data_IF_007396358194
#
_entry.id   IF_007396358194
#
_cell.length_a   1.000
_cell.length_b   1.000
_cell.length_c   1.000
_cell.angle_alpha   90.00
_cell.angle_beta   90.00
_cell.angle_gamma   90.00
#
_symmetry.space_group_name_H-M   'P 1'
#
loop_
_entity.id
_entity.type
_entity.pdbx_description
1 polymer ?
#
# COMPACT_ATOMS: atom_id res chain seq x y z
N UNK A 1 16.38 -1.27 -13.14
CA UNK A 1 15.78 0.18 -13.94
C UNK A 1 14.94 0.71 -12.55
N UNK A 2 14.60 0.37 -11.64
CA UNK A 2 14.30 0.96 -9.81
C UNK A 2 14.88 2.42 -10.00
N UNK A 3 14.75 3.19 -10.13
CA UNK A 3 15.30 4.24 -9.79
C UNK A 3 15.30 4.54 -8.54
N UNK A 4 16.42 4.49 -7.40
CA UNK A 4 16.35 5.02 -5.76
C UNK A 4 15.55 6.00 -5.75
N UNK A 5 14.87 7.17 -6.51
CA UNK A 5 14.27 7.89 -6.08
C UNK A 5 12.86 7.86 -6.01
N UNK A 6 12.34 6.62 -6.33
CA UNK A 6 10.83 5.99 -6.44
C UNK A 6 10.64 6.34 -5.03
N UNK A 7 11.77 6.03 -3.98
CA UNK A 7 11.61 6.05 -2.50
C UNK A 7 11.88 7.58 -1.73
N UNK A 8 12.42 8.56 -2.59
CA UNK A 8 12.85 9.56 -2.01
C UNK A 8 12.08 10.68 -1.93
N UNK A 9 11.07 10.63 -2.24
CA UNK A 9 10.04 11.85 -2.30
C UNK A 9 8.35 10.95 -1.42
N UNK A 10 7.75 11.57 -0.09
CA UNK A 10 6.82 11.22 0.54
C UNK A 10 5.76 10.65 -0.73
N UNK A 11 5.52 11.88 -1.56
CA UNK A 11 4.43 11.81 -2.65
C UNK A 11 4.38 10.89 -2.91
N UNK A 12 5.63 9.63 -3.91
CA UNK A 12 5.65 8.48 -4.55
C UNK A 12 5.00 7.94 -3.10
N UNK A 13 6.05 7.20 -2.55
CA UNK A 13 5.52 6.38 -1.38
C UNK A 13 4.09 6.54 -1.30
N UNK A 14 3.32 7.50 -0.86
CA UNK A 14 1.82 8.06 -0.16
C UNK A 14 1.02 7.30 -1.62
N UNK A 15 1.44 7.91 -2.77
CA UNK A 15 1.05 7.51 -4.28
C UNK A 15 0.86 5.68 -4.43
N UNK A 16 2.03 5.66 -4.46
CA UNK A 16 1.99 4.16 -4.20
C UNK A 16 1.29 2.98 -2.76
N UNK A 17 1.18 3.39 -1.90
CA UNK A 17 0.76 2.92 -1.16
C UNK A 17 -0.83 3.17 -0.86
N UNK A 18 -1.61 4.48 -1.67
CA UNK A 18 -2.92 4.89 -2.05
C UNK A 18 -3.51 3.69 -3.21
N UNK A 19 -2.45 3.75 -3.88
CA UNK A 19 -2.56 2.39 -5.33
C UNK A 19 -2.50 0.97 -4.95
N UNK A 20 -2.02 0.68 -4.07
CA UNK A 20 -1.71 -0.82 -3.56
C UNK A 20 -3.11 -0.93 -2.47
N UNK A 21 -3.15 -0.21 -1.59
CA UNK A 21 -4.35 -0.18 -1.30
C UNK A 21 -5.86 -0.41 -1.65
N UNK A 22 -6.00 0.22 -2.82
CA UNK A 22 -7.05 0.77 -3.89
C UNK A 22 -6.92 -0.85 -5.03
N UNK A 23 -5.79 -1.64 -5.04
CA UNK A 23 -5.80 -2.81 -5.42
C UNK A 23 -6.15 -3.75 -4.43
N UNK A 24 -5.96 -3.67 -3.24
CA UNK A 24 -6.48 -5.04 -2.06
C UNK A 24 -8.21 -4.74 -2.20
N UNK A 25 -8.37 -3.29 -2.08
CA UNK A 25 -9.67 -3.40 -1.89
C UNK A 25 -10.76 -3.89 -3.26
N UNK A 26 -10.14 -3.63 -4.62
CA UNK A 26 -10.49 -3.91 -5.46
C UNK A 26 -10.47 -5.59 -5.76
N UNK A 27 -9.85 -6.18 -4.94
CA UNK A 27 -9.78 -7.46 -5.02
C UNK A 27 -10.66 -7.93 -3.99
N UNK A 28 -10.68 -7.37 -2.94
CA UNK A 28 -11.90 -7.84 -2.00
C UNK A 28 -12.96 -7.77 -2.35
N UNK A 29 -13.73 -6.53 -3.33
CA UNK A 29 -14.84 -6.19 -4.21
C UNK A 29 -15.58 -7.26 -5.33
N UNK A 30 -14.05 -8.25 -5.68
CA UNK A 30 -14.62 -8.44 -7.05
C UNK A 30 -14.79 -9.65 -6.67
N UNK A 31 -13.86 -10.27 -5.10
CA UNK A 31 -14.48 -11.64 -4.53
C UNK A 31 -15.78 -11.43 -3.70
N UNK A 32 -16.35 -10.15 -3.02
CA UNK A 32 -17.22 -10.29 -2.99
C UNK A 32 -18.67 -10.48 -4.05
N UNK A 33 -18.33 -9.74 -5.28
CA UNK A 33 -19.31 -10.29 -6.38
C UNK A 33 -19.05 -11.43 -6.69
N UNK A 34 -17.98 -12.41 -6.93
CA UNK A 34 -17.84 -13.41 -7.52
C UNK A 34 -18.67 -14.75 -6.08
N UNK A 35 -18.41 -13.95 -4.98
CA UNK A 35 -19.20 -15.38 -3.78
C UNK A 35 -20.72 -14.62 -3.21
N UNK A 36 -20.87 -13.58 -3.44
CA UNK A 36 -22.14 -13.60 -2.67
C UNK A 36 -22.64 -12.39 -3.86
N UNK A 37 -22.42 -12.53 -5.09
CA UNK A 37 -23.43 -12.24 -6.18
C UNK A 37 -23.39 -10.54 -6.58
N UNK A 38 -22.87 -9.74 -5.12
CA UNK A 38 -23.10 -8.17 -4.94
C UNK A 38 -22.02 -7.95 -5.25
N UNK A 39 -21.80 -6.33 -5.62
CA UNK A 39 -20.68 -5.55 -5.72
C UNK A 39 -20.95 -5.05 -4.31
N UNK A 40 -20.95 -5.20 -2.89
CA UNK A 40 -21.06 -4.29 -1.74
C UNK A 40 -19.48 -3.98 -1.41
N UNK A 41 -19.63 -3.17 -0.55
CA UNK A 41 -17.96 -2.73 -0.40
C UNK A 41 -18.44 -2.86 1.22
N UNK A 42 -18.16 -3.77 2.08
CA UNK A 42 -17.93 -4.01 3.07
C UNK A 42 -16.93 -3.52 4.11
N UNK A 43 -17.22 -3.34 5.61
CA UNK A 43 -16.41 -3.13 6.29
C UNK A 43 -15.36 -3.40 6.40
N UNK A 44 -15.17 -5.11 6.33
CA UNK A 44 -13.73 -5.68 5.66
C UNK A 44 -13.02 -5.47 4.87
N UNK A 45 -13.44 -4.86 4.08
CA UNK A 45 -12.71 -4.85 2.48
C UNK A 45 -12.19 -3.45 2.67
N UNK A 46 -12.95 -2.19 3.05
CA UNK A 46 -12.11 -1.18 4.01
C UNK A 46 -11.10 -1.24 4.91
N UNK A 47 -11.33 -2.44 5.94
CA UNK A 47 -10.25 -2.99 6.70
C UNK A 47 -8.73 -2.99 5.97
N UNK A 48 -9.18 -4.11 5.08
CA UNK A 48 -7.85 -4.76 4.59
C UNK A 48 -7.41 -3.93 3.16
N UNK A 49 -8.06 -2.45 2.90
CA UNK A 49 -7.65 -1.28 2.18
C UNK A 49 -6.66 -0.81 3.10
N UNK A 50 -7.01 -0.46 4.42
CA UNK A 50 -6.31 0.17 5.80
C UNK A 50 -4.60 -0.51 5.79
N UNK A 51 -4.89 -1.37 6.10
CA UNK A 51 -4.20 -2.87 6.47
C UNK A 51 -2.79 -2.52 5.39
N UNK A 52 -3.34 -2.73 4.15
CA UNK A 52 -2.25 -2.57 3.02
C UNK A 52 -2.06 -1.02 2.89
N UNK A 53 -2.34 -0.70 3.03
CA UNK A 53 -1.58 0.75 2.96
C UNK A 53 -0.53 1.12 4.11
N UNK A 54 -1.48 1.11 5.90
CA UNK A 54 -0.14 1.28 6.68
C UNK A 54 0.59 0.52 6.29
N UNK A 55 0.75 -0.71 5.71
CA UNK A 55 1.60 -1.96 5.97
C UNK A 55 2.81 -1.25 4.76
N UNK A 56 2.54 -0.48 3.57
CA UNK A 56 3.48 0.08 2.35
C UNK A 56 3.98 1.11 3.14
N UNK A 57 3.74 1.98 3.60
CA UNK A 57 3.81 3.15 3.80
C UNK A 57 5.02 2.49 5.71
N UNK A 58 4.69 1.57 6.23
CA UNK A 58 5.92 1.26 7.55
C UNK A 58 7.40 0.72 6.90
N UNK A 59 6.87 0.07 5.62
CA UNK A 59 8.04 -0.59 4.93
C UNK A 59 8.66 0.48 4.31
N UNK A 60 8.27 1.51 3.58
CA UNK A 60 8.95 2.64 3.26
C UNK A 60 9.33 3.33 3.94
N UNK A 61 8.90 3.66 5.41
CA UNK A 61 9.73 4.36 6.45
C UNK A 61 10.55 3.20 6.87
N UNK A 62 11.05 2.20 7.12
CA UNK A 62 11.95 1.24 7.28
C UNK A 62 13.11 1.43 6.58
N UNK A 63 12.86 1.46 4.92
CA UNK A 63 13.66 1.38 4.12
C UNK A 63 14.59 2.47 3.96
N UNK A 64 13.41 3.48 4.60
CA UNK A 64 14.05 4.77 4.23
C UNK A 64 14.78 5.10 5.44
N UNK A 65 14.76 4.48 6.77
CA UNK A 65 15.46 4.46 8.05
C UNK A 65 16.81 4.19 8.08
N UNK A 66 16.75 2.78 7.19
CA UNK A 66 17.46 1.95 6.77
C UNK A 66 19.35 2.81 5.88
N UNK A 67 18.53 2.86 4.87
CA UNK A 67 19.41 4.05 4.07
C UNK A 67 20.35 5.46 4.39
N UNK A 68 19.51 6.26 5.53
CA UNK A 68 19.91 6.98 6.25
C UNK A 68 21.14 6.24 6.77
N UNK A 69 20.60 5.61 8.35
CA UNK A 69 21.97 5.10 8.95
C UNK A 69 22.83 4.48 8.25
N UNK A 70 22.88 4.07 6.96
CA UNK A 70 24.14 3.42 5.86
C UNK A 70 24.83 4.87 5.74
N UNK A 71 24.62 5.97 5.91
CA UNK A 71 24.91 6.77 4.96
C UNK A 71 26.09 8.08 6.11
N UNK A 72 26.40 7.56 7.66
CA UNK A 72 27.03 7.67 8.97
C UNK A 72 27.92 6.85 8.95
N UNK A 73 29.19 7.07 8.50
CA UNK A 73 30.35 6.51 8.46
C UNK A 73 31.13 6.18 9.70
#
# INVERSE_FOLDING_TARGET
MFNERAFGTWPLVLTGAALFAALFMLVGLMAEGLFDGELRFTRTIGGFGLAAFSGYVFVAMRLRHEQTRSQDP
#
